data_IF_155559305209
#
_entry.id   IF_155559305209
#
_cell.length_a   1.000
_cell.length_b   1.000
_cell.length_c   1.000
_cell.angle_alpha   90.00
_cell.angle_beta   90.00
_cell.angle_gamma   90.00
#
_symmetry.space_group_name_H-M   'P 1'
#
loop_
_entity.id
_entity.type
_entity.pdbx_description
1 polymer ?
#
# COMPACT_ATOMS: atom_id res chain seq x y z
N UNK A 1 -9.07 -21.74 9.36
CA UNK A 1 -8.15 -21.67 8.73
C UNK A 1 -7.77 -20.89 7.40
N UNK A 2 -7.59 -19.52 7.93
CA UNK A 2 -7.49 -18.34 7.40
C UNK A 2 -7.08 -17.02 7.53
N UNK A 3 -5.84 -17.24 8.53
CA UNK A 3 -4.63 -16.27 8.87
C UNK A 3 -3.59 -16.05 7.92
N UNK A 4 -2.89 -17.94 7.45
CA UNK A 4 -1.57 -17.19 6.84
C UNK A 4 -2.03 -16.70 5.73
N UNK A 5 -2.85 -16.97 4.51
CA UNK A 5 -3.40 -16.38 3.31
C UNK A 5 -3.30 -14.92 3.53
N UNK A 6 -3.55 -14.15 4.65
CA UNK A 6 -3.96 -12.94 4.59
C UNK A 6 -2.31 -12.14 4.87
N UNK A 7 -1.76 -13.19 5.71
CA UNK A 7 -0.21 -12.45 6.03
C UNK A 7 0.87 -12.91 4.70
N UNK A 8 0.58 -13.58 3.91
CA UNK A 8 1.38 -13.92 2.91
C UNK A 8 0.82 -12.37 1.38
N UNK A 9 -0.14 -12.19 1.76
CA UNK A 9 -0.78 -11.07 0.72
C UNK A 9 -0.33 -9.94 1.52
N UNK A 10 -0.40 -9.59 2.76
CA UNK A 10 0.01 -8.57 3.03
C UNK A 10 1.74 -8.45 2.63
N UNK A 11 2.69 -9.31 2.68
CA UNK A 11 3.70 -9.21 2.59
C UNK A 11 4.43 -8.75 1.22
N UNK A 12 3.26 -9.68 0.13
CA UNK A 12 3.80 -9.40 -1.35
C UNK A 12 3.29 -7.53 -1.34
N UNK A 13 2.46 -6.92 -0.68
CA UNK A 13 2.37 -5.83 -0.68
C UNK A 13 3.28 -5.00 -0.60
N UNK A 14 3.62 -5.15 0.51
CA UNK A 14 4.72 -4.48 1.04
C UNK A 14 6.10 -4.33 0.07
N UNK A 15 6.13 -5.96 -0.43
CA UNK A 15 7.64 -6.07 -1.29
C UNK A 15 7.15 -5.56 -2.80
N UNK A 16 6.05 -5.06 -2.93
CA UNK A 16 5.55 -4.58 -4.72
C UNK A 16 5.44 -2.93 -4.81
N UNK A 17 5.31 -2.17 -2.72
CA UNK A 17 5.34 -0.97 -2.73
C UNK A 17 6.57 -0.85 -2.76
N UNK A 18 7.63 -1.70 -1.66
CA UNK A 18 9.08 -1.02 -1.78
C UNK A 18 9.79 -1.12 -3.34
N UNK A 19 9.30 -2.07 -4.28
CA UNK A 19 10.10 -1.97 -5.30
C UNK A 19 9.23 -1.12 -6.29
N UNK A 20 8.48 0.16 -5.74
CA UNK A 20 7.70 0.76 -6.72
C UNK A 20 7.10 0.52 -8.01
N UNK A 21 6.82 -1.23 -8.45
CA UNK A 21 5.94 -1.70 -9.04
C UNK A 21 4.44 -2.17 -8.89
N UNK A 22 3.57 -1.88 -8.29
CA UNK A 22 2.52 -1.69 -7.49
C UNK A 22 1.89 -1.51 -9.07
N UNK A 23 2.01 -0.38 -9.78
CA UNK A 23 1.24 -0.16 -10.87
C UNK A 23 0.31 0.82 -10.41
N UNK A 24 -0.85 0.88 -11.49
CA UNK A 24 -2.30 1.26 -10.70
C UNK A 24 -2.93 0.44 -9.83
N UNK A 25 -3.80 1.43 -9.33
CA UNK A 25 -4.40 0.74 -8.08
C UNK A 25 -5.45 -1.03 -8.77
N UNK A 26 -5.49 -0.73 -9.30
CA UNK A 26 -6.44 -1.71 -10.02
C UNK A 26 -5.07 -2.89 -9.91
N UNK A 27 -4.49 -2.72 -11.03
CA UNK A 27 -3.30 -4.20 -10.86
C UNK A 27 -2.94 -4.69 -9.60
N UNK A 28 -2.65 -3.61 -8.70
CA UNK A 28 -2.20 -3.90 -7.33
C UNK A 28 -3.50 -4.27 -6.29
N UNK A 29 -4.37 -4.08 -6.68
CA UNK A 29 -6.11 -4.92 -5.89
C UNK A 29 -6.00 -6.26 -6.69
N UNK A 30 -5.80 -6.01 -8.18
CA UNK A 30 -6.08 -7.39 -8.52
C UNK A 30 -4.70 -8.58 -8.48
N UNK A 31 -3.85 -8.00 -8.29
CA UNK A 31 -2.27 -8.96 -7.73
C UNK A 31 -2.43 -9.69 -6.03
N UNK A 32 -3.23 -8.79 -5.54
CA UNK A 32 -3.45 -9.25 -4.13
C UNK A 32 -4.88 -10.10 -4.07
N UNK A 33 -5.29 -10.12 -5.05
CA UNK A 33 -6.95 -10.71 -5.14
C UNK A 33 -7.87 -9.91 -4.26
N UNK A 34 -7.70 -9.00 -3.72
CA UNK A 34 -8.94 -7.54 -3.39
C UNK A 34 -9.40 -7.06 -3.65
N UNK A 35 -10.45 -6.57 -3.75
CA UNK A 35 -10.81 -4.65 -4.33
C UNK A 35 -10.16 -3.70 -4.11
N UNK A 36 -10.39 -3.16 -5.10
CA UNK A 36 -10.06 -1.61 -5.69
C UNK A 36 -10.39 -0.81 -4.07
N UNK A 37 -11.42 -1.36 -3.94
CA UNK A 37 -12.31 -0.20 -2.28
C UNK A 37 -11.75 -0.78 -1.37
N UNK A 38 -11.33 -1.83 -1.13
CA UNK A 38 -10.56 -2.80 0.20
C UNK A 38 -8.98 -2.12 -0.02
N UNK A 39 -8.42 -1.93 -1.06
CA UNK A 39 -7.21 -1.31 -1.18
C UNK A 39 -7.13 -0.36 -1.09
N UNK A 40 -8.13 1.09 -1.55
CA UNK A 40 -8.23 2.18 -0.90
C UNK A 40 -8.01 2.35 0.50
N UNK A 41 -9.11 1.79 1.20
CA UNK A 41 -9.49 1.76 2.67
C UNK A 41 -8.07 1.21 3.56
N UNK A 42 -7.29 0.30 2.94
CA UNK A 42 -5.98 -0.65 3.69
C UNK A 42 -5.16 0.81 3.38
N UNK A 43 -5.21 1.58 2.25
CA UNK A 43 -4.40 3.05 2.29
C UNK A 43 -4.00 3.58 3.26
N UNK A 44 -5.61 4.08 2.95
CA UNK A 44 -6.06 5.16 4.06
C UNK A 44 -5.91 4.89 5.34
N UNK A 45 -6.03 3.69 5.97
CA UNK A 45 -5.74 3.04 7.05
C UNK A 45 -4.23 3.01 7.51
N UNK A 46 -3.50 2.70 6.82
CA UNK A 46 -1.58 2.92 6.35
C UNK A 46 -1.54 4.25 6.30
N UNK A 47 -2.20 5.27 6.13
CA UNK A 47 -1.41 6.85 6.34
C UNK A 47 -1.91 7.27 7.12
N UNK A 48 -2.82 6.35 8.14
CA UNK A 48 -3.31 7.29 9.60
C UNK A 48 -2.66 6.59 10.68
N UNK A 49 -2.30 5.29 10.39
CA UNK A 49 -1.67 4.06 11.31
C UNK A 49 0.11 4.54 11.40
N UNK A 50 0.59 4.84 10.29
CA UNK A 50 2.22 5.00 10.04
C UNK A 50 2.40 6.30 9.40
N UNK A 51 3.98 6.79 9.67
CA UNK A 51 4.11 7.89 9.54
C UNK A 51 4.72 7.86 7.53
N UNK A 52 3.96 7.38 7.31
CA UNK A 52 4.25 7.37 6.00
C UNK A 52 2.93 7.36 5.23
N UNK A 53 2.73 8.30 3.85
CA UNK A 53 1.94 8.76 2.98
C UNK A 53 1.56 7.38 2.09
N UNK A 54 0.91 6.47 1.42
CA UNK A 54 1.15 5.88 0.33
C UNK A 54 0.25 7.06 -1.09
N UNK A 55 0.63 7.73 -1.87
CA UNK A 55 0.02 7.93 -2.49
C UNK A 55 0.29 7.95 -4.41
N UNK A 56 -1.03 7.65 -5.27
CA UNK A 56 -0.70 7.39 -5.91
C UNK A 56 -0.03 8.28 -7.26
N UNK A 57 1.28 7.75 -7.75
CA UNK A 57 1.80 8.72 -9.01
C UNK A 57 1.06 8.33 -10.20
N UNK A 58 0.53 9.81 -10.98
CA UNK A 58 -0.20 9.54 -12.27
C UNK A 58 1.27 9.22 -13.00
N UNK A 59 2.37 10.37 -13.29
CA UNK A 59 3.43 10.16 -13.66
C UNK A 59 3.73 8.58 -14.53
N UNK A 60 4.61 8.06 -12.81
CA UNK A 60 5.00 6.82 -12.61
C UNK A 60 3.76 5.81 -12.59
N UNK A 61 2.46 6.04 -12.97
CA UNK A 61 1.81 5.27 -12.86
C UNK A 61 1.69 3.80 -11.50
N UNK A 62 2.01 4.18 -10.24
CA UNK A 62 2.66 3.74 -9.57
C UNK A 62 2.27 4.13 -8.27
N UNK A 63 2.29 3.41 -7.01
CA UNK A 63 2.00 4.01 -5.68
C UNK A 63 3.33 4.44 -5.24
N UNK A 64 3.34 5.45 -4.81
CA UNK A 64 4.87 5.74 -4.23
C UNK A 64 4.44 6.06 -2.84
N UNK A 65 5.57 5.62 -1.71
CA UNK A 65 5.27 5.64 -0.16
C UNK A 65 6.33 7.56 -0.36
N UNK A 66 5.41 8.05 0.11
CA UNK A 66 5.73 9.44 0.65
C UNK A 66 6.72 9.42 2.06
N UNK A 67 7.24 9.09 2.79
CA UNK A 67 7.51 9.27 4.12
C UNK A 67 7.03 10.59 3.97
N UNK A 68 5.83 11.35 5.08
CA UNK A 68 5.71 12.12 5.93
C UNK A 68 6.64 12.52 7.24
N UNK A 69 7.89 13.61 6.66
CA UNK A 69 9.05 13.87 7.70
C UNK A 69 7.87 14.73 8.83
N UNK A 70 7.03 14.79 8.82
CA UNK A 70 6.23 15.52 10.28
C UNK A 70 7.12 14.82 11.35
N UNK A 71 8.43 15.36 11.73
CA UNK A 71 8.88 15.90 13.04
C UNK A 71 8.65 15.02 14.03
N UNK A 72 9.70 14.35 14.93
CA UNK A 72 10.19 14.41 16.18
C UNK A 72 9.05 15.17 17.55
N UNK A 73 8.87 14.68 17.97
CA UNK A 73 8.13 14.90 19.67
C UNK A 73 7.40 13.55 20.16
N UNK A 74 8.08 12.82 21.43
CA UNK A 74 8.46 13.28 22.36
C UNK A 74 9.39 11.83 23.19
#
# INVERSE_FOLDING_TARGET
MTGFKYYERIKLLLELLEKEKTGAPENLARKLGISVRTLYRIIEELNTNNSFIIQYCSEKKSYIIVRNNNSTIA
#
